data_IF_126085159061
#
_entry.id   IF_126085159061
#
_cell.length_a   1.000
_cell.length_b   1.000
_cell.length_c   1.000
_cell.angle_alpha   90.00
_cell.angle_beta   90.00
_cell.angle_gamma   90.00
#
_symmetry.space_group_name_H-M   'P 1'
#
loop_
_entity.id
_entity.type
_entity.pdbx_description
1 polymer ?
#
# COMPACT_ATOMS: atom_id res chain seq x y z
N UNK A 1 -51.53 39.34 -50.72
CA UNK A 1 -50.96 39.62 -49.27
C UNK A 1 -50.95 38.45 -48.39
N UNK A 2 -50.48 37.21 -48.54
CA UNK A 2 -50.64 35.88 -48.32
C UNK A 2 -49.55 35.31 -48.28
N UNK A 3 -48.80 35.68 -49.19
CA UNK A 3 -47.63 35.15 -49.58
C UNK A 3 -46.06 35.01 -48.76
N UNK A 4 -46.52 36.64 -48.69
CA UNK A 4 -45.34 37.29 -48.11
C UNK A 4 -44.92 37.35 -46.50
N UNK A 5 -46.16 36.71 -45.86
CA UNK A 5 -46.23 36.68 -44.26
C UNK A 5 -45.92 35.08 -43.85
N UNK A 6 -45.57 34.31 -44.87
CA UNK A 6 -45.13 32.74 -44.16
C UNK A 6 -43.27 32.69 -44.58
N UNK A 7 -42.76 33.51 -45.43
CA UNK A 7 -41.47 34.03 -45.19
C UNK A 7 -41.00 34.81 -43.82
N UNK A 8 -41.56 35.10 -43.57
CA UNK A 8 -41.16 36.18 -42.10
C UNK A 8 -41.31 35.11 -40.72
N UNK A 9 -41.90 34.30 -40.66
CA UNK A 9 -42.52 33.20 -39.78
C UNK A 9 -41.57 32.25 -39.84
N UNK A 10 -41.37 31.82 -40.96
CA UNK A 10 -40.07 30.47 -41.13
C UNK A 10 -38.77 31.52 -40.80
N UNK A 11 -38.56 32.43 -41.04
CA UNK A 11 -37.30 33.27 -40.33
C UNK A 11 -37.11 33.71 -39.01
N UNK A 12 -38.40 33.80 -38.20
CA UNK A 12 -38.44 33.76 -36.55
C UNK A 12 -38.75 32.82 -36.19
N UNK A 13 -38.56 31.59 -36.67
CA UNK A 13 -38.64 30.48 -35.69
C UNK A 13 -37.15 29.31 -36.31
N UNK A 14 -36.68 30.19 -37.28
CA UNK A 14 -35.27 29.85 -37.31
C UNK A 14 -34.18 29.97 -36.31
N UNK A 15 -34.46 31.99 -35.90
CA UNK A 15 -34.13 32.32 -35.30
C UNK A 15 -33.69 31.69 -33.85
N UNK A 16 -35.77 31.50 -33.03
CA UNK A 16 -35.26 30.64 -31.88
C UNK A 16 -34.96 29.47 -31.74
N UNK A 17 -34.57 28.48 -32.56
CA UNK A 17 -34.34 27.14 -32.54
C UNK A 17 -32.38 27.45 -32.80
N UNK A 18 -31.56 28.27 -33.70
CA UNK A 18 -30.18 28.23 -33.86
C UNK A 18 -29.58 29.47 -32.45
N UNK A 19 -30.25 30.23 -32.05
CA UNK A 19 -30.62 31.24 -30.69
C UNK A 19 -29.45 30.60 -29.82
N UNK A 20 -29.89 28.83 -28.93
CA UNK A 20 -29.24 28.36 -28.10
C UNK A 20 -28.52 27.97 -28.34
N UNK A 21 -27.96 27.28 -29.64
CA UNK A 21 -27.11 26.44 -29.99
C UNK A 21 -25.37 27.71 -30.27
N UNK A 22 -25.87 29.03 -30.84
CA UNK A 22 -24.58 29.98 -31.02
C UNK A 22 -24.34 30.76 -29.88
N UNK A 23 -25.13 30.90 -28.78
CA UNK A 23 -24.63 31.16 -27.19
C UNK A 23 -24.50 30.37 -26.08
N UNK A 24 -23.35 29.90 -26.29
CA UNK A 24 -22.37 28.56 -25.53
C UNK A 24 -22.90 29.16 -23.81
N UNK A 25 -24.55 29.12 -23.95
CA UNK A 25 -24.51 28.91 -21.99
C UNK A 25 -24.55 27.57 -22.15
N UNK A 26 -23.75 27.10 -21.54
CA UNK A 26 -23.97 25.69 -20.79
C UNK A 26 -24.35 26.04 -19.71
N UNK A 27 -25.70 25.76 -19.49
CA UNK A 27 -26.31 25.67 -17.91
C UNK A 27 -25.00 24.63 -17.19
N UNK A 28 -24.10 24.56 -16.19
CA UNK A 28 -23.66 24.08 -15.69
C UNK A 28 -24.62 23.34 -14.55
N UNK A 29 -25.40 22.89 -14.67
CA UNK A 29 -26.20 22.01 -13.58
C UNK A 29 -25.08 21.28 -12.14
N UNK A 30 -24.78 22.81 -11.62
CA UNK A 30 -24.08 22.51 -10.40
C UNK A 30 -24.96 21.84 -8.96
N UNK A 31 -25.26 20.51 -9.27
CA UNK A 31 -26.22 19.94 -8.04
C UNK A 31 -25.66 20.57 -6.89
N UNK A 32 -25.58 21.15 -6.20
CA UNK A 32 -25.64 21.16 -4.77
C UNK A 32 -25.85 20.17 -4.13
N UNK A 33 -24.82 19.10 -3.49
CA UNK A 33 -25.67 17.83 -3.45
C UNK A 33 -26.79 17.79 -1.81
N UNK A 34 -27.84 17.73 -1.55
CA UNK A 34 -28.72 17.56 -0.73
C UNK A 34 -28.49 16.86 0.58
N UNK A 35 -29.27 17.43 1.28
CA UNK A 35 -28.71 16.80 2.80
C UNK A 35 -28.85 15.03 2.89
N UNK A 36 -29.97 15.12 1.56
CA UNK A 36 -30.37 13.33 1.62
C UNK A 36 -29.38 12.63 1.01
N UNK A 37 -28.55 12.93 -0.23
CA UNK A 37 -27.50 12.51 -1.08
C UNK A 37 -26.53 12.83 -0.20
N UNK A 38 -25.91 13.23 0.67
CA UNK A 38 -24.87 13.18 1.73
C UNK A 38 -25.55 12.02 2.25
N UNK A 39 -26.32 11.81 3.02
CA UNK A 39 -27.04 10.96 4.22
C UNK A 39 -26.78 9.68 3.23
N UNK A 40 -27.13 9.38 2.11
CA UNK A 40 -27.35 8.28 1.14
C UNK A 40 -25.51 7.98 0.73
N UNK A 41 -24.63 8.69 0.49
CA UNK A 41 -23.18 8.34 0.87
C UNK A 41 -22.62 7.97 1.36
N UNK A 42 -22.96 8.76 2.45
CA UNK A 42 -22.43 8.18 3.90
C UNK A 42 -22.66 6.89 4.60
N UNK A 43 -23.82 6.26 3.95
CA UNK A 43 -24.48 4.56 4.27
C UNK A 43 -23.80 3.84 3.53
N UNK A 44 -23.77 4.48 1.92
CA UNK A 44 -22.90 3.48 0.99
C UNK A 44 -21.56 3.48 1.62
N UNK A 45 -20.70 4.11 2.13
CA UNK A 45 -19.35 4.00 2.54
C UNK A 45 -19.49 3.32 3.71
N UNK A 46 -20.36 3.60 4.17
CA UNK A 46 -20.35 2.59 5.59
C UNK A 46 -20.65 1.61 5.42
N UNK A 47 -21.26 0.87 4.73
CA UNK A 47 -21.81 -0.73 3.90
C UNK A 47 -20.31 -0.93 3.08
N UNK A 48 -19.86 -0.12 2.37
CA UNK A 48 -18.47 -0.52 2.32
C UNK A 48 -17.27 -0.93 2.77
N UNK A 49 -17.48 0.17 3.84
CA UNK A 49 -16.83 -0.12 5.30
C UNK A 49 -16.71 -1.29 5.93
N UNK A 50 -17.97 -1.58 6.21
CA UNK A 50 -18.51 -2.77 6.47
C UNK A 50 -18.39 -4.26 5.69
N UNK A 51 -17.77 -4.16 4.67
CA UNK A 51 -17.96 -5.20 4.03
C UNK A 51 -15.85 -5.43 4.11
N UNK A 52 -15.42 -4.30 3.73
CA UNK A 52 -13.79 -4.64 3.86
C UNK A 52 -13.47 -4.63 5.48
N UNK A 53 -14.03 -4.17 6.20
CA UNK A 53 -13.79 -5.11 7.60
C UNK A 53 -14.22 -6.11 8.05
N UNK A 54 -15.23 -7.08 7.62
CA UNK A 54 -15.50 -8.34 7.66
C UNK A 54 -14.49 -9.07 6.34
N UNK A 55 -14.08 -8.88 5.26
CA UNK A 55 -12.85 -9.52 4.81
C UNK A 55 -11.53 -9.15 5.44
N UNK A 56 -11.20 -7.79 6.19
CA UNK A 56 -10.00 -7.39 7.02
C UNK A 56 -10.09 -8.41 8.01
N UNK A 57 -11.35 -8.95 8.95
CA UNK A 57 -11.10 -9.54 9.92
C UNK A 57 -10.84 -11.29 9.47
N UNK A 58 -11.41 -11.87 8.30
CA UNK A 58 -11.43 -12.86 7.71
C UNK A 58 -9.86 -13.29 7.07
N UNK A 59 -9.18 -12.14 6.99
CA UNK A 59 -7.75 -12.18 6.40
C UNK A 59 -6.71 -12.12 7.36
N UNK A 60 -7.32 -11.66 8.93
CA UNK A 60 -6.61 -11.73 10.17
C UNK A 60 -6.41 -13.11 10.68
N UNK A 61 -7.38 -13.83 10.39
CA UNK A 61 -7.75 -14.91 11.15
C UNK A 61 -7.37 -16.32 9.81
N UNK A 62 -6.90 -15.85 8.86
CA UNK A 62 -6.40 -16.81 8.05
C UNK A 62 -4.66 -16.27 8.12
N UNK A 63 -4.21 -14.92 8.61
CA UNK A 63 -2.71 -14.88 8.61
C UNK A 63 -2.51 -15.71 10.13
N UNK A 64 -2.83 -15.53 11.10
CA UNK A 64 -2.83 -16.14 12.60
C UNK A 64 -2.75 -17.30 12.11
N UNK A 65 -4.21 -18.38 11.51
CA UNK A 65 -3.77 -19.58 11.15
C UNK A 65 -2.30 -19.80 10.63
N UNK A 66 -2.33 -19.37 9.55
CA UNK A 66 -1.07 -19.73 8.77
C UNK A 66 0.85 -19.60 10.10
N UNK A 67 0.44 -18.76 10.45
CA UNK A 67 1.46 -18.19 11.48
C UNK A 67 1.20 -19.74 12.51
N UNK A 68 0.21 -19.78 13.09
CA UNK A 68 0.19 -20.98 13.93
C UNK A 68 1.15 -22.26 13.11
N UNK A 69 0.59 -22.37 12.19
CA UNK A 69 1.12 -23.69 10.87
C UNK A 69 2.66 -23.68 11.01
N UNK A 70 3.27 -22.53 10.75
CA UNK A 70 4.28 -21.92 10.57
C UNK A 70 5.24 -22.37 11.78
N UNK A 71 4.70 -21.95 13.03
CA UNK A 71 5.51 -22.20 14.15
C UNK A 71 5.85 -23.57 14.62
N UNK A 72 4.34 -24.21 14.29
CA UNK A 72 4.27 -25.65 14.70
C UNK A 72 5.09 -26.75 14.01
N UNK A 73 5.48 -26.57 12.43
CA UNK A 73 6.08 -27.14 11.66
C UNK A 73 7.81 -26.59 11.77
N UNK A 74 8.17 -25.34 12.31
CA UNK A 74 9.57 -24.77 12.83
C UNK A 74 9.58 -25.76 14.34
N UNK A 75 8.90 -25.88 14.88
CA UNK A 75 9.31 -26.61 16.35
C UNK A 75 9.32 -28.81 16.11
N UNK A 76 9.47 -28.78 14.86
CA UNK A 76 9.35 -30.16 14.73
C UNK A 76 10.64 -30.29 13.78
N UNK A 77 11.32 -29.56 13.53
CA UNK A 77 12.72 -29.67 12.75
C UNK A 77 13.59 -30.36 13.65
N UNK A 78 14.02 -29.45 14.58
CA UNK A 78 14.77 -29.72 15.97
C UNK A 78 14.75 -31.37 16.87
N UNK A 79 13.43 -31.57 16.32
CA UNK A 79 12.90 -33.02 16.80
C UNK A 79 13.59 -33.79 15.98
N UNK A 80 13.07 -33.59 14.77
CA UNK A 80 13.78 -34.79 13.78
C UNK A 80 14.98 -34.58 13.35
N UNK A 81 16.05 -33.66 13.53
CA UNK A 81 17.41 -33.33 13.35
C UNK A 81 17.86 -34.17 14.91
N UNK A 82 17.40 -33.83 15.94
CA UNK A 82 17.86 -34.34 17.27
C UNK A 82 17.66 -36.43 16.85
N UNK A 83 16.56 -36.71 16.30
CA UNK A 83 16.03 -38.49 16.29
C UNK A 83 16.98 -38.89 14.73
N UNK A 84 17.25 -38.41 14.09
CA UNK A 84 18.51 -38.45 13.23
C UNK A 84 19.78 -38.57 13.47
N UNK A 85 20.43 -37.61 14.67
CA UNK A 85 21.44 -37.98 14.95
C UNK A 85 21.60 -38.61 15.88
N UNK A 86 20.74 -39.14 16.63
CA UNK A 86 20.32 -40.38 17.55
C UNK A 86 21.07 -41.66 16.62
N UNK A 87 19.87 -41.78 15.76
CA UNK A 87 20.27 -43.12 14.99
C UNK A 87 21.48 -42.90 13.95
N UNK A 88 22.06 -42.03 13.86
CA UNK A 88 23.44 -42.33 12.95
C UNK A 88 24.34 -42.23 13.95
N UNK A 89 24.12 -42.27 15.06
CA UNK A 89 25.25 -42.46 16.29
C UNK A 89 24.75 -44.30 16.61
N UNK A 90 23.68 -44.82 16.69
CA UNK A 90 23.33 -45.84 16.17
C UNK A 90 24.21 -46.44 15.33
N UNK A 91 23.78 -46.06 14.15
CA UNK A 91 24.24 -47.05 12.87
C UNK A 91 25.92 -47.17 12.73
N UNK A 92 26.60 -46.01 13.35
CA UNK A 92 28.38 -45.61 13.82
C UNK A 92 28.89 -46.69 15.24
N UNK A 93 27.54 -46.53 15.83
CA UNK A 93 28.07 -47.79 16.93
C UNK A 93 28.03 -49.45 16.17
N UNK A 94 27.15 -49.22 15.67
CA UNK A 94 27.03 -50.79 14.91
C UNK A 94 28.01 -51.11 14.19
N UNK A 95 28.38 -50.23 12.85
CA UNK A 95 29.91 -50.39 12.14
C UNK A 95 30.91 -50.65 12.84
N UNK A 96 30.97 -49.93 13.98
CA UNK A 96 32.32 -50.85 14.97
C UNK A 96 31.85 -52.26 15.52
N UNK A 97 31.00 -52.24 15.99
CA UNK A 97 30.81 -53.32 16.68
C UNK A 97 30.74 -54.72 15.71
N UNK A 98 30.62 -54.86 14.20
CA UNK A 98 30.72 -55.26 13.27
C UNK A 98 32.10 -55.70 13.45
N UNK A 99 33.02 -54.43 12.91
CA UNK A 99 34.13 -54.32 12.44
C UNK A 99 35.31 -55.03 13.61
N UNK A 100 34.61 -55.11 14.97
CA UNK A 100 35.38 -55.44 15.84
C UNK A 100 34.83 -57.18 15.90
N UNK A 101 33.71 -57.94 15.77
CA UNK A 101 33.13 -58.80 15.71
C UNK A 101 33.84 -59.75 14.55
N UNK A 102 34.00 -59.21 13.35
CA UNK A 102 34.57 -59.58 12.00
C UNK A 102 36.29 -60.00 12.35
N UNK A 103 37.10 -58.73 12.98
CA UNK A 103 38.39 -59.70 13.28
C UNK A 103 38.56 -60.58 14.54
N UNK A 104 37.48 -60.23 15.34
CA UNK A 104 37.75 -61.54 16.50
C UNK A 104 37.20 -63.03 15.88
N UNK A 105 36.05 -62.96 14.66
CA UNK A 105 36.18 -63.95 13.68
C UNK A 105 37.16 -64.64 13.12
N UNK A 106 37.62 -63.28 12.55
CA UNK A 106 39.27 -63.91 11.79
C UNK A 106 40.07 -64.71 12.49
N UNK A 107 40.45 -63.72 13.77
CA UNK A 107 41.38 -64.92 14.78
C UNK A 107 41.12 -66.03 15.44
N UNK A 108 39.59 -66.14 15.82
CA UNK A 108 39.42 -67.69 16.07
C UNK A 108 39.10 -68.54 14.90
N UNK A 109 39.10 -68.48 14.02
CA UNK A 109 38.97 -69.35 12.33
C UNK A 109 40.96 -69.39 12.26
N UNK A 110 41.71 -68.45 12.71
CA UNK A 110 42.99 -68.86 12.43
C UNK A 110 43.49 -69.74 13.92
N UNK A 111 42.97 -69.58 14.95
CA UNK A 111 42.90 -70.35 16.31
C UNK A 111 42.72 -71.81 16.07
N UNK A 112 41.29 -72.20 15.44
CA UNK A 112 40.81 -73.16 15.21
C UNK A 112 41.84 -73.98 13.90
N UNK A 113 42.49 -73.03 12.70
CA UNK A 113 43.08 -73.97 12.21
C UNK A 113 44.90 -74.07 12.69
N UNK A 114 45.36 -73.31 13.46
CA UNK A 114 46.76 -73.88 13.95
C UNK A 114 46.37 -75.25 14.98
N UNK A 115 45.00 -74.90 16.05
CA UNK A 115 44.80 -76.30 16.28
C UNK A 115 44.53 -77.73 15.18
N UNK A 116 43.43 -77.82 14.23
CA UNK A 116 43.86 -78.67 13.54
C UNK A 116 44.86 -79.39 12.83
N UNK A 117 45.87 -77.86 12.32
CA UNK A 117 47.21 -78.77 11.79
C UNK A 117 48.48 -78.96 13.28
N UNK A 118 47.85 -78.59 14.65
CA UNK A 118 49.05 -78.97 15.43
C UNK A 118 48.33 -80.50 15.69
N UNK A 119 47.22 -80.63 16.03
CA UNK A 119 46.35 -82.03 16.10
C UNK A 119 46.77 -83.05 15.18
N UNK A 120 46.92 -83.05 14.07
CA UNK A 120 47.26 -83.51 12.62
C UNK A 120 48.97 -83.89 13.29
N UNK A 121 49.76 -82.83 13.17
CA UNK A 121 50.99 -83.21 13.33
C UNK A 121 50.80 -83.96 14.85
N UNK A 122 50.43 -83.66 15.78
CA UNK A 122 50.42 -84.58 16.95
C UNK A 122 49.97 -86.25 16.79
N UNK A 123 48.68 -86.48 15.98
CA UNK A 123 48.78 -87.54 15.35
C UNK A 123 49.96 -88.27 14.59
N UNK A 124 50.70 -87.27 13.73
CA UNK A 124 51.54 -88.28 12.82
C UNK A 124 52.61 -88.75 13.78
N UNK A 125 52.76 -87.66 14.71
CA UNK A 125 53.91 -87.74 15.76
C UNK A 125 53.39 -89.23 17.00
N UNK A 126 52.86 -89.02 17.37
CA UNK A 126 52.34 -90.67 17.81
C UNK A 126 52.09 -91.66 17.55
N UNK A 127 52.41 -91.69 15.72
CA UNK A 127 52.09 -92.81 15.22
C UNK A 127 53.18 -93.00 14.46
N UNK A 128 54.54 -92.40 14.21
CA UNK A 128 55.78 -92.50 14.44
C UNK A 128 56.40 -92.81 15.45
N UNK A 129 56.25 -92.00 16.94
CA UNK A 129 56.98 -92.76 17.70
C UNK A 129 56.78 -94.17 18.31
N UNK A 130 55.00 -94.64 17.80
CA UNK A 130 54.85 -96.28 18.30
C UNK A 130 55.53 -96.85 17.13
N UNK A 131 55.58 -96.71 15.80
CA UNK A 131 56.54 -97.27 15.07
C UNK A 131 57.58 -97.61 14.64
N UNK A 132 58.47 -96.58 15.80
CA UNK A 132 60.28 -96.52 16.21
C UNK A 132 59.76 -97.70 17.46
N UNK A 133 59.50 -97.38 18.40
CA UNK A 133 59.49 -97.90 19.68
C UNK A 133 59.03 -99.51 19.44
N UNK A 134 58.47 -100.08 18.54
CA UNK A 134 58.08 -101.05 18.32
C UNK A 134 59.05 -102.59 18.72
N UNK A 135 60.65 -102.05 18.74
CA UNK A 135 61.63 -102.84 19.05
C UNK A 135 61.76 -103.27 20.18
N UNK A 136 61.15 -101.92 21.48
CA UNK A 136 61.43 -102.31 23.28
C UNK A 136 59.78 -102.44 23.18
N UNK A 137 58.62 -102.57 23.01
CA UNK A 137 57.36 -102.40 23.48
C UNK A 137 57.17 -103.95 23.23
N UNK A 138 58.03 -104.69 22.00
CA UNK A 138 57.89 -106.44 22.06
C UNK A 138 58.33 -107.03 23.12
N UNK A 139 59.19 -106.56 23.90
CA UNK A 139 59.75 -107.16 24.40
C UNK A 139 59.00 -107.28 26.15
N UNK A 140 57.99 -106.28 26.32
CA UNK A 140 57.62 -106.46 27.48
C UNK A 140 55.71 -106.39 27.55
N UNK A 141 55.24 -106.90 26.81
CA UNK A 141 53.57 -107.07 26.54
C UNK A 141 53.61 -108.98 26.52
N UNK A 142 53.04 -109.74 26.64
CA UNK A 142 52.42 -111.19 26.22
C UNK A 142 50.98 -110.93 27.21
N UNK A 143 49.90 -110.72 26.11
CA UNK A 143 48.65 -110.74 26.80
C UNK A 143 47.33 -109.19 26.14
N UNK A 144 46.88 -109.84 24.89
CA UNK A 144 45.75 -108.35 24.34
C UNK A 144 46.25 -107.24 24.18
N UNK A 145 47.08 -107.37 22.99
CA UNK A 145 47.33 -105.78 22.78
C UNK A 145 46.77 -105.24 22.40
N UNK A 146 45.96 -105.69 21.34
CA UNK A 146 44.62 -104.55 20.40
C UNK A 146 43.87 -103.50 21.30
N UNK A 147 43.82 -104.10 22.42
CA UNK A 147 42.66 -103.15 23.36
C UNK A 147 43.11 -102.02 23.77
N UNK A 148 44.21 -102.06 24.82
CA UNK A 148 45.05 -100.76 24.92
C UNK A 148 45.83 -100.26 23.88
N UNK A 149 45.85 -100.47 22.78
CA UNK A 149 45.79 -100.09 21.81
C UNK A 149 45.55 -98.75 21.35
N UNK A 150 44.26 -99.01 21.11
CA UNK A 150 43.26 -98.05 20.47
C UNK A 150 42.92 -96.87 21.77
N UNK A 151 42.83 -97.49 23.28
CA UNK A 151 42.55 -96.21 24.09
C UNK A 151 43.80 -95.86 24.44
N UNK A 152 44.78 -96.00 24.10
CA UNK A 152 46.32 -94.91 24.89
C UNK A 152 46.45 -94.00 23.54
N UNK A 153 46.05 -94.11 22.41
CA UNK A 153 45.95 -93.59 21.09
C UNK A 153 44.77 -92.34 20.85
N UNK A 154 43.33 -93.05 21.53
CA UNK A 154 42.50 -92.22 21.26
C UNK A 154 42.06 -91.73 22.32
N UNK A 155 42.45 -91.86 23.15
CA UNK A 155 42.09 -91.28 24.56
C UNK A 155 41.98 -89.53 25.02
N UNK A 156 43.39 -89.43 24.89
CA UNK A 156 43.65 -88.20 25.54
C UNK A 156 44.44 -86.52 24.90
N UNK A 157 44.93 -87.46 23.40
CA UNK A 157 45.66 -85.50 23.02
C UNK A 157 44.40 -86.37 21.74
N UNK A 158 43.68 -86.84 21.21
CA UNK A 158 42.32 -86.73 20.33
C UNK A 158 41.53 -85.60 20.79
N UNK A 159 40.59 -86.50 21.83
CA UNK A 159 39.54 -86.21 22.64
C UNK A 159 39.67 -84.79 23.05
N UNK A 160 40.60 -84.15 23.83
CA UNK A 160 40.47 -83.04 24.30
C UNK A 160 41.03 -81.56 23.22
N UNK A 161 41.59 -82.19 22.32
CA UNK A 161 42.12 -81.50 21.27
C UNK A 161 40.40 -81.32 19.99
N UNK A 162 40.12 -82.51 19.97
CA UNK A 162 38.57 -82.75 19.53
C UNK A 162 37.52 -81.50 19.89
N UNK A 163 37.44 -81.46 21.26
CA UNK A 163 36.29 -80.45 21.74
C UNK A 163 36.72 -79.46 21.77
N UNK A 164 38.05 -78.92 22.17
CA UNK A 164 38.71 -77.48 21.60
C UNK A 164 38.64 -77.07 20.22
N UNK A 165 38.41 -77.94 19.54
CA UNK A 165 37.79 -77.23 17.48
C UNK A 165 36.30 -77.33 17.89
N UNK A 166 35.55 -77.97 18.27
CA UNK A 166 34.61 -78.24 17.98
C UNK A 166 33.53 -76.75 19.35
N UNK A 167 34.16 -76.40 20.18
CA UNK A 167 34.15 -75.65 20.84
C UNK A 167 34.45 -74.23 20.20
N UNK A 168 35.31 -74.06 19.49
CA UNK A 168 35.89 -72.88 18.67
C UNK A 168 34.96 -72.87 17.26
N UNK A 169 34.99 -73.95 16.79
CA UNK A 169 33.33 -74.09 15.92
C UNK A 169 32.15 -73.16 15.97
N UNK A 170 31.62 -73.68 17.16
CA UNK A 170 30.40 -72.84 17.79
C UNK A 170 30.37 -70.82 18.53
N UNK A 171 31.62 -71.12 18.89
CA UNK A 171 32.01 -69.59 18.98
C UNK A 171 31.94 -68.84 17.56
N UNK A 172 32.57 -69.30 16.71
CA UNK A 172 32.54 -68.46 15.30
C UNK A 172 31.16 -68.60 14.78
N UNK A 173 30.87 -69.79 14.88
CA UNK A 173 29.13 -69.89 14.08
C UNK A 173 28.35 -68.73 15.35
N UNK A 174 28.43 -68.86 16.51
CA UNK A 174 27.46 -67.53 17.09
C UNK A 174 28.06 -66.14 16.82
N UNK A 175 29.79 -65.49 16.54
CA UNK A 175 29.76 -64.71 16.42
C UNK A 175 29.47 -64.57 15.01
N UNK A 176 29.64 -65.04 13.70
CA UNK A 176 28.51 -65.36 12.31
C UNK A 176 27.80 -64.85 12.70
N UNK A 177 26.65 -65.05 13.84
CA UNK A 177 25.17 -64.88 13.42
C UNK A 177 24.96 -63.46 13.87
N UNK A 178 25.48 -63.13 15.13
CA UNK A 178 26.14 -61.83 15.77
C UNK A 178 26.25 -60.83 14.89
N UNK A 179 26.79 -60.90 14.09
CA UNK A 179 27.58 -60.07 12.70
C UNK A 179 25.65 -59.72 12.25
N UNK A 180 25.65 -60.94 11.52
CA UNK A 180 24.37 -61.54 10.33
C UNK A 180 23.08 -60.40 11.04
N UNK A 181 23.01 -60.18 12.42
CA UNK A 181 21.65 -59.77 13.11
C UNK A 181 21.70 -58.10 13.37
N UNK A 182 23.04 -57.64 13.30
CA UNK A 182 23.89 -56.13 13.23
C UNK A 182 23.71 -55.88 12.09
N UNK A 183 24.19 -56.66 11.22
CA UNK A 183 24.26 -55.68 9.67
C UNK A 183 22.58 -56.09 9.45
N UNK A 184 21.47 -56.50 10.00
CA UNK A 184 20.27 -56.56 9.04
C UNK A 184 19.96 -55.63 10.00
N UNK A 185 19.84 -55.11 11.54
CA UNK A 185 19.72 -53.89 11.70
C UNK A 185 20.21 -52.52 12.08
N UNK A 186 21.44 -52.61 11.60
CA UNK A 186 21.92 -51.48 10.53
C UNK A 186 21.35 -50.65 8.99
N UNK A 187 20.99 -52.03 8.66
CA UNK A 187 20.30 -51.76 7.43
C UNK A 187 19.07 -51.14 7.75
N UNK A 188 18.49 -51.75 8.42
CA UNK A 188 17.31 -51.13 9.25
C UNK A 188 17.21 -50.00 9.31
N UNK A 189 17.98 -49.60 10.55
CA UNK A 189 18.32 -48.04 10.88
C UNK A 189 18.70 -47.20 9.77
N UNK A 190 19.53 -47.70 8.65
CA UNK A 190 20.06 -46.37 7.73
C UNK A 190 18.45 -46.52 6.72
N UNK A 191 17.91 -47.42 6.57
CA UNK A 191 16.55 -47.25 5.96
C UNK A 191 15.97 -45.66 6.70
N UNK A 192 15.47 -46.11 7.92
CA UNK A 192 14.81 -45.03 8.70
C UNK A 192 15.41 -43.85 8.77
N UNK A 193 16.34 -43.55 9.19
CA UNK A 193 17.54 -42.43 8.61
C UNK A 193 17.31 -41.60 7.27
N UNK A 194 17.06 -42.47 6.20
CA UNK A 194 16.97 -41.90 5.49
C UNK A 194 15.28 -41.59 5.33
N UNK A 195 14.72 -42.36 5.08
CA UNK A 195 12.91 -41.92 5.71
C UNK A 195 12.65 -40.20 6.66
N UNK A 196 13.27 -40.37 7.45
CA UNK A 196 13.71 -38.96 8.68
C UNK A 196 14.19 -38.45 7.95
N UNK A 197 15.44 -38.25 6.86
CA UNK A 197 15.72 -37.46 6.34
C UNK A 197 14.42 -36.28 4.95
N UNK A 198 13.90 -37.65 4.20
CA UNK A 198 13.15 -36.86 3.73
C UNK A 198 11.91 -36.25 4.04
N UNK A 199 11.53 -36.86 5.30
CA UNK A 199 10.71 -36.09 5.80
C UNK A 199 11.04 -34.48 6.52
N UNK A 200 12.01 -34.78 6.83
CA UNK A 200 12.70 -33.32 7.21
C UNK A 200 12.61 -32.35 5.78
N UNK A 201 12.81 -32.90 5.04
CA UNK A 201 13.38 -32.05 3.72
C UNK A 201 12.13 -31.50 3.02
N UNK A 202 11.43 -32.50 3.27
CA UNK A 202 9.78 -31.99 2.76
C UNK A 202 8.64 -31.10 3.84
N UNK A 203 9.53 -31.40 5.13
CA UNK A 203 8.83 -30.43 5.47
C UNK A 203 9.27 -28.60 6.00
N UNK A 204 10.56 -28.48 5.41
CA UNK A 204 11.19 -27.87 5.37
C UNK A 204 10.68 -27.14 3.76
N UNK A 205 10.70 -27.78 3.19
CA UNK A 205 9.71 -26.65 2.01
C UNK A 205 8.76 -26.39 1.94
N UNK A 206 7.77 -27.03 3.14
CA UNK A 206 6.35 -26.39 3.34
C UNK A 206 7.00 -25.47 4.51
N UNK A 207 7.72 -25.41 5.35
CA UNK A 207 7.98 -24.08 5.99
C UNK A 207 8.44 -22.90 4.66
N UNK A 208 8.92 -22.99 4.10
CA UNK A 208 8.90 -22.02 2.77
C UNK A 208 7.75 -21.88 1.95
N UNK A 209 6.93 -22.93 2.11
CA UNK A 209 5.78 -22.19 1.19
C UNK A 209 4.70 -21.30 2.50
N UNK A 210 4.96 -21.58 3.93
CA UNK A 210 4.39 -20.95 4.94
C UNK A 210 4.55 -19.94 4.51
N UNK A 211 5.91 -19.96 4.41
CA UNK A 211 6.26 -18.20 4.89
C UNK A 211 5.70 -17.22 3.86
N UNK A 212 5.88 -17.80 2.54
CA UNK A 212 5.28 -17.24 1.64
C UNK A 212 4.00 -17.22 1.69
N UNK A 213 3.19 -17.87 1.85
CA UNK A 213 1.64 -17.56 2.60
C UNK A 213 1.25 -16.43 3.58
N UNK A 214 2.08 -16.60 4.41
CA UNK A 214 1.82 -15.29 6.14
C UNK A 214 2.80 -14.11 5.32
N UNK A 215 3.78 -13.92 4.04
CA UNK A 215 4.03 -12.85 3.59
C UNK A 215 2.75 -12.12 2.63
N UNK A 216 2.30 -12.98 1.39
CA UNK A 216 0.65 -12.59 1.08
C UNK A 216 0.03 -12.14 1.63
N UNK A 217 -0.40 -12.91 2.85
CA UNK A 217 -1.44 -12.73 3.87
C UNK A 217 -1.01 -11.29 4.41
N UNK A 218 -0.17 -10.86 4.58
CA UNK A 218 -0.08 -9.91 5.35
C UNK A 218 0.17 -8.60 4.12
N UNK A 219 0.59 -8.72 3.42
CA UNK A 219 0.54 -8.42 2.26
C UNK A 219 -1.72 -7.62 1.86
N UNK A 220 -2.55 -8.87 1.98
CA UNK A 220 -3.97 -8.68 2.24
C UNK A 220 -4.21 -8.01 3.00
N UNK A 221 -3.76 -8.12 4.52
CA UNK A 221 -4.34 -7.23 5.77
C UNK A 221 -3.41 -5.78 5.56
N UNK A 222 -2.58 -5.34 5.10
CA UNK A 222 -1.96 -4.35 5.05
C UNK A 222 -2.82 -3.24 4.18
N UNK A 223 -3.47 -4.45 2.82
CA UNK A 223 -3.91 -3.30 1.83
C UNK A 223 -5.49 -3.23 2.46
N UNK A 224 -6.06 -4.31 3.27
CA UNK A 224 -7.59 -4.26 3.42
C UNK A 224 -7.70 -3.00 4.43
N UNK A 225 -6.70 -2.92 5.61
CA UNK A 225 -6.51 -1.90 6.76
C UNK A 225 -6.69 -0.37 5.72
N UNK A 226 -5.78 -0.18 5.01
CA UNK A 226 -5.76 1.16 4.20
C UNK A 226 -6.58 1.45 3.56
N UNK A 227 -7.53 0.29 2.92
CA UNK A 227 -8.76 0.55 1.81
C UNK A 227 -10.12 1.07 3.47
N UNK A 228 -9.96 0.25 4.29
CA UNK A 228 -10.80 0.81 5.59
C UNK A 228 -10.26 2.22 5.99
N UNK A 229 -9.10 2.12 6.35
CA UNK A 229 -8.76 3.99 6.27
C UNK A 229 -9.27 5.05 5.75
N UNK A 230 -8.88 4.96 4.79
CA UNK A 230 -9.40 5.67 3.47
C UNK A 230 -11.24 5.87 3.47
N UNK A 231 -11.93 4.64 3.52
CA UNK A 231 -13.55 4.26 3.65
C UNK A 231 -13.58 5.17 5.01
N UNK A 232 -13.32 5.23 6.01
CA UNK A 232 -13.44 6.02 7.55
C UNK A 232 -13.49 7.34 7.05
N UNK A 233 -12.11 7.75 6.49
CA UNK A 233 -11.85 9.19 6.45
C UNK A 233 -12.99 10.11 5.26
N UNK A 234 -13.61 9.13 4.67
CA UNK A 234 -14.41 10.14 3.41
C UNK A 234 -15.84 9.92 4.22
N UNK A 235 -16.12 9.06 4.80
CA UNK A 235 -17.48 9.30 6.44
C UNK A 235 -17.05 10.31 7.15
N UNK A 236 -15.48 10.30 7.54
CA UNK A 236 -15.88 11.31 8.89
C UNK A 236 -15.76 12.71 7.40
N UNK A 237 -15.51 12.81 6.62
CA UNK A 237 -15.64 14.09 5.66
C UNK A 237 -16.82 14.69 5.26
N UNK A 238 -17.48 13.42 4.59
CA UNK A 238 -19.33 13.62 4.35
C UNK A 238 -19.81 13.63 5.81
N UNK A 239 -19.52 13.12 6.93
CA UNK A 239 -20.24 13.80 8.77
C UNK A 239 -19.74 15.40 8.71
N UNK A 240 -18.75 15.66 8.57
CA UNK A 240 -18.68 17.14 8.67
C UNK A 240 -19.22 17.75 7.85
N UNK A 241 -19.52 17.53 6.15
CA UNK A 241 -20.01 18.16 5.36
C UNK A 241 -21.64 18.58 5.27
N UNK A 242 -22.25 17.35 6.18
CA UNK A 242 -23.42 17.34 6.39
C UNK A 242 -23.75 18.26 7.69
N UNK A 243 -22.88 18.01 9.18
CA UNK A 243 -23.10 18.79 10.10
C UNK A 243 -22.95 19.91 9.51
N UNK A 244 -22.37 20.45 8.28
CA UNK A 244 -21.97 22.33 7.95
C UNK A 244 -23.50 22.81 7.78
N UNK A 245 -23.90 21.85 6.44
CA UNK A 245 -25.00 22.24 5.72
C UNK A 245 -26.07 22.66 7.33
N UNK A 246 -26.37 21.04 7.89
CA UNK A 246 -27.50 21.67 8.83
C UNK A 246 -26.99 22.54 10.03
N UNK A 247 -26.15 23.05 10.34
CA UNK A 247 -25.57 23.99 11.25
C UNK A 247 -25.98 25.34 10.62
N UNK A 248 -25.43 25.41 9.50
CA UNK A 248 -25.86 26.53 8.24
C UNK A 248 -27.78 26.68 8.57
N UNK A 249 -28.27 25.72 7.76
CA UNK A 249 -29.89 25.16 7.88
C UNK A 249 -30.30 26.00 9.76
N UNK A 250 -30.13 25.63 10.59
CA UNK A 250 -30.34 26.01 11.76
C UNK A 250 -30.04 27.81 12.16
N UNK A 251 -28.84 27.69 11.84
CA UNK A 251 -28.45 29.02 11.42
C UNK A 251 -29.70 29.97 11.07
N UNK A 252 -29.78 30.17 9.53
CA UNK A 252 -30.54 30.62 8.80
C UNK A 252 -32.36 30.64 9.51
N UNK A 253 -32.45 29.61 9.91
CA UNK A 253 -33.79 29.45 11.04
C UNK A 253 -33.62 30.29 12.59
N UNK A 254 -32.97 30.76 13.00
CA UNK A 254 -32.79 30.63 14.34
C UNK A 254 -31.90 32.47 14.38
N UNK A 255 -31.82 33.45 13.35
CA UNK A 255 -31.40 34.69 13.68
C UNK A 255 -31.27 34.85 11.98
N UNK A 256 -32.25 35.38 12.16
CA UNK A 256 -32.92 36.53 10.96
C UNK A 256 -33.42 37.73 11.74
N UNK A 257 -32.39 38.82 12.22
CA UNK A 257 -33.43 39.55 12.88
C UNK A 257 -34.83 40.14 12.39
N UNK A 258 -35.72 40.37 13.52
CA UNK A 258 -36.47 41.23 13.76
C UNK A 258 -37.61 41.38 11.90
N UNK A 259 -38.13 40.06 11.74
CA UNK A 259 -39.14 39.44 10.61
C UNK A 259 -39.58 38.75 11.49
N UNK A 260 -41.30 38.71 11.37
CA UNK A 260 -42.12 37.88 11.93
C UNK A 260 -41.95 36.51 11.84
N UNK A 261 -42.04 36.07 13.00
CA UNK A 261 -42.26 34.27 13.20
C UNK A 261 -43.49 34.18 12.49
N UNK A 262 -43.15 33.37 11.54
CA UNK A 262 -44.80 32.95 10.85
C UNK A 262 -43.97 31.18 10.35
N UNK A 263 -44.84 30.42 11.11
CA UNK A 263 -44.47 28.74 10.68
C UNK A 263 -44.68 28.70 9.48
N UNK A 264 -43.28 27.97 8.75
CA UNK A 264 -43.17 27.59 7.46
C UNK A 264 -44.18 26.05 7.32
N UNK A 265 -44.96 26.28 6.09
CA UNK A 265 -45.71 25.05 5.66
C UNK A 265 -45.01 25.04 4.76
N UNK A 266 -44.90 23.33 4.20
CA UNK A 266 -44.23 22.34 3.18
C UNK A 266 -44.60 23.24 1.80
N UNK A 267 -43.84 23.62 0.62
CA UNK A 267 -43.58 23.45 -0.64
C UNK A 267 -43.99 25.13 -0.97
N UNK A 268 -43.08 25.80 -0.41
CA UNK A 268 -43.26 27.06 -0.73
C UNK A 268 -41.64 27.56 -0.71
N UNK A 269 -41.06 28.08 -1.31
CA UNK A 269 -39.48 28.84 -1.29
C UNK A 269 -39.32 29.99 -0.97
N UNK A 270 -38.60 30.50 -0.24
CA UNK A 270 -38.40 31.61 0.16
C UNK A 270 -36.63 32.37 0.25
N UNK A 271 -36.98 33.20 -0.28
CA UNK A 271 -35.35 33.97 -0.15
C UNK A 271 -35.45 34.58 1.01
N UNK A 272 -34.38 34.28 1.88
CA UNK A 272 -34.01 35.21 3.08
C UNK A 272 -32.15 35.84 2.81
N UNK A 273 -32.52 36.93 2.27
CA UNK A 273 -31.10 37.79 2.16
C UNK A 273 -30.56 38.61 3.43
N UNK A 274 -29.90 38.20 4.15
CA UNK A 274 -29.14 38.95 4.87
C UNK A 274 -27.25 38.79 4.12
N UNK A 275 -27.10 39.40 2.88
CA UNK A 275 -26.44 39.40 2.37
C UNK A 275 -25.06 39.67 3.02
N UNK A 276 -24.32 38.74 3.26
CA UNK A 276 -22.79 39.35 3.52
C UNK A 276 -22.19 39.29 1.78
N UNK A 277 -22.63 40.02 0.56
CA UNK A 277 -22.83 39.83 -0.30
C UNK A 277 -21.81 41.54 -0.55
N UNK A 278 -21.78 42.44 -0.10
CA UNK A 278 -21.18 43.29 0.09
C UNK A 278 -19.64 43.44 -0.34
N UNK A 279 -18.44 42.46 -0.31
CA UNK A 279 -17.04 42.74 -0.57
C UNK A 279 -16.51 41.47 -1.29
N UNK A 280 -16.88 40.75 -1.48
CA UNK A 280 -15.92 39.32 -2.10
C UNK A 280 -16.18 38.57 -3.12
N UNK A 281 -16.09 39.26 -4.12
CA UNK A 281 -15.43 38.53 -5.44
C UNK A 281 -16.65 37.60 -5.87
N UNK A 282 -16.45 37.22 -7.23
CA UNK A 282 -16.74 36.63 -8.26
C UNK A 282 -18.24 35.45 -7.70
N UNK A 283 -18.00 34.96 -6.86
CA UNK A 283 -18.79 33.66 -6.51
C UNK A 283 -17.92 32.57 -7.30
N UNK A 284 -17.08 32.51 -8.43
CA UNK A 284 -16.74 31.20 -8.84
C UNK A 284 -14.86 31.35 -9.18
N UNK A 285 -14.58 30.32 -9.15
CA UNK A 285 -13.01 30.33 -9.42
C UNK A 285 -11.83 30.15 -8.17
N UNK A 286 -11.10 30.61 -8.15
CA UNK A 286 -9.98 30.28 -6.73
C UNK A 286 -10.98 30.75 -5.65
N UNK A 287 -10.96 29.90 -4.68
CA UNK A 287 -11.34 30.19 -3.19
C UNK A 287 -9.93 31.08 -2.62
N UNK A 288 -10.60 32.27 -2.02
CA UNK A 288 -8.78 32.99 -1.43
C UNK A 288 -9.07 32.33 0.09
N UNK A 289 -10.06 31.83 0.83
CA UNK A 289 -9.63 31.33 2.34
C UNK A 289 -9.24 29.92 1.65
N UNK A 290 -9.39 28.69 0.22
CA UNK A 290 -9.14 27.99 -0.03
C UNK A 290 -7.51 28.04 -0.42
N UNK A 291 -7.26 28.76 -1.23
CA UNK A 291 -5.75 29.45 -1.19
C UNK A 291 -5.13 29.53 0.02
N UNK A 292 -5.51 30.13 0.97
CA UNK A 292 -4.86 30.34 1.95
C UNK A 292 -4.74 29.15 3.08
N UNK A 293 -5.76 28.03 3.07
CA UNK A 293 -5.50 26.69 3.74
C UNK A 293 -4.35 26.00 2.81
N UNK A 294 -3.93 25.93 1.43
CA UNK A 294 -3.36 25.54 0.76
C UNK A 294 -2.21 25.95 0.87
N UNK A 295 -1.92 27.22 1.31
CA UNK A 295 -0.52 27.73 1.39
C UNK A 295 -0.17 27.93 2.48
N UNK A 296 -0.81 27.58 3.95
CA UNK A 296 -0.12 26.87 5.08
C UNK A 296 0.17 25.47 5.24
N UNK A 297 -0.29 24.79 3.94
CA UNK A 297 -0.24 23.39 3.85
C UNK A 297 1.28 23.57 2.97
N UNK A 298 1.84 24.50 3.02
CA UNK A 298 3.33 24.49 1.75
C UNK A 298 2.88 24.29 0.41
N UNK A 299 1.61 24.55 -0.58
CA UNK A 299 1.40 25.00 -1.80
C UNK A 299 2.58 26.30 -2.27
N UNK A 300 2.69 26.37 -3.45
CA UNK A 300 3.39 27.30 -4.20
C UNK A 300 2.16 28.04 -4.95
N UNK A 301 2.33 28.94 -5.36
CA UNK A 301 1.22 29.79 -6.14
C UNK A 301 0.67 28.95 -7.60
N UNK A 302 1.67 28.69 -8.17
CA UNK A 302 1.47 27.84 -9.38
C UNK A 302 0.74 26.09 -8.84
N UNK A 303 0.71 25.54 -8.17
CA UNK A 303 -0.06 24.14 -7.67
C UNK A 303 -1.34 24.84 -7.03
N UNK A 304 -1.40 26.10 -6.56
CA UNK A 304 -2.86 26.22 -5.89
C UNK A 304 -3.56 26.99 -7.28
N UNK A 305 -3.04 27.71 -8.02
CA UNK A 305 -3.76 27.98 -9.61
C UNK A 305 -4.14 26.77 -10.23
N UNK A 306 -3.29 25.84 -10.35
CA UNK A 306 -3.55 24.25 -11.41
C UNK A 306 -4.85 23.92 -10.42
N UNK A 307 -4.94 24.08 -9.00
CA UNK A 307 -5.71 23.20 -8.52
C UNK A 307 -7.10 23.22 -8.76
N UNK A 308 -7.18 25.29 -8.66
CA UNK A 308 -8.49 25.87 -8.79
C UNK A 308 -8.75 25.52 -10.69
N UNK A 309 -7.88 25.50 -11.17
CA UNK A 309 -8.08 25.96 -12.99
C UNK A 309 -7.75 25.08 -13.42
N UNK A 310 -8.40 24.06 -13.98
CA UNK A 310 -7.89 22.72 -14.59
C UNK A 310 -7.09 22.78 -16.01
N UNK A 311 -6.36 22.00 -16.17
CA UNK A 311 -5.73 22.05 -17.67
C UNK A 311 -4.92 23.12 -18.59
N UNK A 312 -4.70 24.00 -16.96
CA UNK A 312 -4.16 25.61 -17.58
C UNK A 312 -2.87 25.45 -17.26
N UNK A 313 -2.16 26.51 -17.61
CA UNK A 313 -0.70 26.89 -17.52
C UNK A 313 -0.26 28.20 -16.93
N UNK A 314 0.21 27.85 -15.96
CA UNK A 314 1.20 29.43 -14.95
C UNK A 314 2.33 29.65 -15.81
N UNK A 315 2.18 30.77 -16.33
CA UNK A 315 3.44 31.29 -17.07
C UNK A 315 3.52 32.39 -17.37
N UNK A 316 4.71 32.91 -17.84
CA UNK A 316 5.25 34.42 -18.64
C UNK A 316 4.10 34.59 -19.88
N UNK A 317 3.75 35.71 -20.25
CA UNK A 317 2.78 36.16 -21.32
C UNK A 317 3.06 37.34 -21.36
N UNK A 318 3.40 37.72 -22.77
CA UNK A 318 3.43 39.63 -23.48
C UNK A 318 2.37 40.30 -23.18
N UNK A 319 1.97 40.30 -21.85
CA UNK A 319 1.03 41.10 -20.93
C UNK A 319 1.60 43.08 -21.63
N UNK A 320 0.36 43.75 -21.61
CA UNK A 320 0.23 45.12 -21.30
C UNK A 320 0.60 45.41 -20.42
N UNK A 321 1.43 46.42 -19.85
CA UNK A 321 1.90 46.89 -18.81
C UNK A 321 1.00 47.77 -18.24
N UNK A 322 0.13 48.50 -19.31
CA UNK A 322 -0.96 49.27 -18.22
C UNK A 322 -2.49 49.19 -18.90
N UNK A 323 -3.29 48.99 -18.31
CA UNK A 323 -4.63 48.74 -18.42
C UNK A 323 -5.75 49.87 -18.50
N UNK A 324 -7.07 49.58 -18.78
CA UNK A 324 -7.47 51.36 -18.75
C UNK A 324 -9.14 51.04 -17.64
N UNK A 325 -9.42 51.61 -16.98
CA UNK A 325 -10.23 51.66 -15.63
C UNK A 325 -11.00 52.02 -16.51
N UNK A 326 -12.50 52.11 -15.76
CA UNK A 326 -13.14 53.39 -15.67
C UNK A 326 -14.28 53.50 -14.01
N UNK A 327 -14.23 54.22 -13.98
CA UNK A 327 -15.22 54.48 -12.28
C UNK A 327 -15.82 55.67 -12.65
N UNK A 328 -16.52 56.17 -11.07
CA UNK A 328 -17.46 57.40 -10.92
C UNK A 328 -16.69 58.39 -10.28
N UNK A 329 -16.26 59.80 -10.93
CA UNK A 329 -15.58 60.57 -10.26
C UNK A 329 -15.91 61.13 -8.86
N UNK A 330 -16.64 61.05 -8.33
CA UNK A 330 -17.38 61.16 -6.86
C UNK A 330 -17.13 60.28 -6.26
N UNK A 331 -17.17 59.46 -6.89
CA UNK A 331 -17.41 57.58 -5.40
C UNK A 331 -16.24 56.66 -6.43
N UNK A 332 -14.90 56.18 -6.61
CA UNK A 332 -14.36 55.65 -7.44
C UNK A 332 -14.26 53.66 -7.14
N UNK A 333 -14.69 53.45 -6.21
CA UNK A 333 -15.21 52.16 -5.77
C UNK A 333 -16.58 51.59 -5.25
N UNK A 334 -17.67 52.41 -5.49
CA UNK A 334 -18.93 52.10 -5.18
C UNK A 334 -20.17 52.63 -5.81
N UNK A 335 -20.16 53.03 -6.48
CA UNK A 335 -21.15 53.70 -7.73
C UNK A 335 -21.11 53.04 -8.98
N UNK A 336 -20.22 52.33 -9.64
CA UNK A 336 -20.68 52.04 -11.26
C UNK A 336 -21.44 50.51 -11.41
N UNK A 337 -22.63 50.64 -10.97
CA UNK A 337 -23.74 49.90 -11.58
C UNK A 337 -24.31 50.02 -12.96
N UNK A 338 -25.09 48.72 -13.26
CA UNK A 338 -25.07 48.42 -14.38
C UNK A 338 -25.86 50.46 -15.59
N UNK A 339 -26.23 51.26 -14.49
CA UNK A 339 -26.74 52.18 -14.92
C UNK A 339 -26.19 53.35 -15.63
N UNK A 340 -24.63 53.76 -15.13
CA UNK A 340 -23.62 54.51 -15.49
C UNK A 340 -23.59 55.18 -13.46
N UNK A 341 -22.93 56.24 -13.63
CA UNK A 341 -22.62 57.11 -12.20
C UNK A 341 -23.61 57.49 -11.42
N UNK A 342 -24.58 56.64 -11.49
CA UNK A 342 -26.21 56.96 -10.75
C UNK A 342 -26.73 55.14 -9.96
N UNK A 343 -26.59 55.44 -8.71
CA UNK A 343 -26.96 54.69 -7.70
C UNK A 343 -27.74 55.15 -6.72
N UNK A 344 -29.79 54.65 -6.16
CA UNK A 344 -30.23 55.08 -4.85
C UNK A 344 -30.95 56.37 -5.63
N UNK A 345 -30.71 56.96 -7.11
CA UNK A 345 -31.19 58.33 -6.99
C UNK A 345 -30.25 59.65 -6.66
N UNK A 346 -28.66 58.33 -6.55
CA UNK A 346 -28.04 60.10 -5.99
C UNK A 346 -26.84 59.61 -7.60
N UNK A 347 -26.71 60.89 -7.99
CA UNK A 347 -25.38 61.29 -9.27
C UNK A 347 -23.90 61.43 -8.61
N UNK A 348 -22.87 60.28 -8.64
CA UNK A 348 -21.57 60.41 -8.42
C UNK A 348 -20.72 61.28 -9.17
N UNK A 349 -20.88 61.63 -10.04
CA UNK A 349 -20.19 63.01 -11.18
C UNK A 349 -19.98 62.16 -12.56
N UNK A 350 -19.22 62.87 -13.38
CA UNK A 350 -18.87 62.13 -14.65
C UNK A 350 -18.39 60.50 -14.40
N UNK A 351 -18.32 59.75 -15.41
CA UNK A 351 -17.48 58.85 -15.69
C UNK A 351 -16.32 59.17 -16.29
N UNK A 352 -15.32 58.31 -15.52
CA UNK A 352 -13.95 58.97 -16.07
C UNK A 352 -13.06 57.56 -16.49
N UNK A 353 -12.61 57.27 -17.31
CA UNK A 353 -12.17 56.36 -18.27
C UNK A 353 -10.56 57.02 -18.31
N UNK A 354 -9.76 56.17 -17.68
CA UNK A 354 -8.30 56.71 -17.98
C UNK A 354 -7.54 55.30 -18.12
N UNK A 355 -6.07 55.25 -18.26
CA UNK A 355 -5.34 54.06 -18.80
C UNK A 355 -4.52 54.47 -17.21
N UNK A 356 -3.97 53.25 -16.75
CA UNK A 356 -3.15 53.11 -15.63
C UNK A 356 -1.93 52.10 -15.31
N UNK A 357 -0.81 51.74 -14.63
CA UNK A 357 -0.21 50.86 -15.06
C UNK A 357 -1.00 49.69 -13.97
N UNK A 358 -0.92 48.53 -14.45
CA UNK A 358 -1.58 46.87 -14.52
C UNK A 358 -0.87 46.74 -13.25
N UNK A 359 0.51 47.03 -12.60
CA UNK A 359 0.96 46.56 -11.31
C UNK A 359 0.43 47.69 -10.28
N UNK A 360 0.40 48.68 -10.60
CA UNK A 360 -0.84 49.52 -9.52
C UNK A 360 -2.19 49.24 -9.27
N UNK A 361 -2.24 49.17 -10.49
CA UNK A 361 -3.95 48.53 -10.41
C UNK A 361 -4.13 47.09 -9.45
N UNK A 362 -3.06 46.24 -9.61
CA UNK A 362 -2.93 45.00 -8.97
C UNK A 362 -2.44 44.96 -7.20
N UNK A 363 -2.16 46.26 -7.19
CA UNK A 363 -1.59 46.57 -5.68
C UNK A 363 -2.31 47.09 -5.04
N UNK A 364 -3.30 47.57 -5.57
CA UNK A 364 -5.32 48.27 -5.31
C UNK A 364 -6.03 47.37 -4.69
N UNK A 365 -5.54 45.75 -5.20
CA UNK A 365 -6.78 44.78 -4.87
C UNK A 365 -6.43 44.80 -3.10
N UNK A 366 -7.63 44.81 -2.43
CA UNK A 366 -7.49 44.87 -0.99
C UNK A 366 -7.99 44.08 -0.49
N UNK A 367 -8.42 42.23 -1.01
CA UNK A 367 -9.35 41.61 -0.98
C UNK A 367 -8.45 40.17 0.06
N UNK A 368 -6.93 40.22 0.19
CA UNK A 368 -6.41 39.10 1.21
C UNK A 368 -5.65 40.44 2.04
N UNK A 369 -5.71 39.90 3.36
CA UNK A 369 -4.87 40.70 4.20
C UNK A 369 -3.53 40.20 4.25
N UNK A 370 -2.16 41.65 4.11
CA UNK A 370 -0.95 41.03 4.13
C UNK A 370 -0.24 40.55 4.98
N UNK A 371 -0.82 39.74 5.99
CA UNK A 371 -1.20 38.58 6.97
C UNK A 371 -1.50 37.39 6.90
N UNK A 372 -1.73 37.41 5.12
CA UNK A 372 -1.70 35.91 4.81
C UNK A 372 -0.44 35.23 3.91
N UNK A 373 -0.65 33.34 3.92
CA UNK A 373 0.64 33.56 3.04
C UNK A 373 1.11 34.06 2.01
N UNK A 374 2.62 34.24 1.86
CA UNK A 374 2.83 35.34 0.54
C UNK A 374 2.30 33.99 -0.61
N UNK A 375 2.71 32.81 -0.48
CA UNK A 375 1.88 32.03 -1.89
C UNK A 375 0.68 32.20 -2.04
N UNK A 376 -0.39 32.94 -0.87
CA UNK A 376 -1.58 32.46 -1.62
C UNK A 376 -2.04 34.26 -2.56
N UNK A 377 -1.51 35.07 -1.46
CA UNK A 377 -1.41 36.33 -2.44
C UNK A 377 -1.01 36.49 -4.00
N UNK A 378 0.16 35.80 -3.83
CA UNK A 378 0.72 35.61 -5.25
C UNK A 378 -0.48 34.56 -5.80
N UNK A 379 -0.89 33.45 -5.28
CA UNK A 379 -2.09 33.00 -6.44
C UNK A 379 -3.03 33.63 -6.65
N UNK A 380 -3.67 34.86 -5.52
CA UNK A 380 -4.74 36.18 -6.00
C UNK A 380 -3.80 37.13 -7.28
N UNK A 381 -2.67 38.06 -7.16
CA UNK A 381 -2.36 38.55 -8.05
C UNK A 381 -2.08 38.09 -9.55
N UNK A 382 -1.92 36.90 -9.54
CA UNK A 382 -1.84 36.21 -10.95
C UNK A 382 -3.00 35.79 -11.62
N UNK A 383 -4.21 35.46 -10.64
CA UNK A 383 -5.31 35.42 -11.36
C UNK A 383 -6.12 36.82 -11.56
N UNK A 384 -5.71 37.76 -10.64
CA UNK A 384 -6.36 39.04 -10.83
C UNK A 384 -5.54 39.86 -12.15
N UNK A 385 -4.29 39.33 -11.97
CA UNK A 385 -3.71 39.94 -13.70
C UNK A 385 -4.25 39.65 -14.66
N UNK A 386 -4.68 37.80 -14.92
CA UNK A 386 -4.84 37.20 -16.02
C UNK A 386 -6.59 37.73 -16.68
N UNK A 387 -7.11 37.60 -14.86
CA UNK A 387 -9.09 38.44 -15.41
C UNK A 387 -8.95 39.67 -16.19
N UNK A 388 -7.89 40.78 -15.31
CA UNK A 388 -7.80 42.35 -15.84
C UNK A 388 -7.82 42.34 -17.17
N UNK A 389 -6.50 41.42 -17.82
CA UNK A 389 -5.77 41.65 -19.12
C UNK A 389 -6.95 41.11 -19.87
N UNK A 390 -7.50 39.53 -19.69
CA UNK A 390 -8.40 39.01 -20.61
C UNK A 390 -9.87 40.28 -20.52
N UNK A 391 -10.18 40.82 -19.90
CA UNK A 391 -11.22 41.90 -19.80
C UNK A 391 -10.91 42.72 -20.28
N UNK A 392 -10.03 43.51 -20.34
CA UNK A 392 -9.38 44.41 -21.31
C UNK A 392 -8.90 44.07 -22.50
N UNK A 393 -8.96 42.94 -22.93
CA UNK A 393 -8.45 42.27 -24.30
C UNK A 393 -6.79 42.94 -24.57
N UNK A 394 -6.04 42.61 -23.49
CA UNK A 394 -4.60 42.80 -22.71
C UNK A 394 -4.69 44.37 -23.10
N UNK A 395 -5.06 45.48 -22.17
CA UNK A 395 -4.79 46.41 -22.11
C UNK A 395 -6.02 47.16 -23.44
N UNK A 396 -6.52 47.16 -23.86
CA UNK A 396 -6.98 47.62 -25.09
C UNK A 396 -8.15 49.18 -24.57
N UNK A 397 -7.71 50.37 -25.10
CA UNK A 397 -8.83 51.36 -24.36
C UNK A 397 -10.35 51.32 -24.75
N UNK A 398 -10.47 50.46 -25.62
CA UNK A 398 -11.84 50.28 -25.53
C UNK A 398 -12.54 49.31 -24.76
N UNK A 399 -12.18 48.83 -24.06
CA UNK A 399 -12.57 47.88 -23.45
C UNK A 399 -11.95 48.48 -21.45
N UNK A 400 -12.27 49.39 -21.07
CA UNK A 400 -12.22 49.38 -19.73
C UNK A 400 -12.60 48.60 -18.61
N UNK A 401 -12.24 48.50 -17.77
CA UNK A 401 -12.47 47.59 -16.57
C UNK A 401 -13.28 48.56 -15.11
N UNK A 402 -14.06 48.12 -14.61
CA UNK A 402 -14.67 48.93 -13.85
C UNK A 402 -13.72 48.59 -12.15
N UNK A 403 -13.97 49.31 -11.22
CA UNK A 403 -13.38 49.20 -9.87
C UNK A 403 -14.50 48.34 -8.72
N UNK A 404 -16.03 48.46 -9.32
CA UNK A 404 -16.72 47.71 -8.29
C UNK A 404 -16.74 46.24 -8.43
N UNK A 405 -17.80 45.50 -7.79
CA UNK A 405 -18.04 44.36 -7.30
C UNK A 405 -18.45 43.73 -8.89
N UNK A 406 -19.02 44.54 -9.68
CA UNK A 406 -19.75 43.81 -11.42
C UNK A 406 -18.08 43.58 -11.70
N UNK A 407 -17.05 43.98 -11.92
CA UNK A 407 -15.87 43.83 -12.53
C UNK A 407 -15.12 43.11 -10.85
N UNK A 408 -13.96 44.20 -10.81
CA UNK A 408 -12.89 43.55 -9.87
C UNK A 408 -13.01 45.14 -8.98
N UNK A 409 -13.13 44.69 -7.36
CA UNK A 409 -12.90 45.70 -6.58
C UNK A 409 -11.48 46.12 -6.51
N UNK A 410 -10.89 47.26 -6.77
CA UNK A 410 -9.66 47.70 -6.83
C UNK A 410 -9.75 49.30 -6.08
N UNK A 411 -8.62 49.24 -4.94
CA UNK A 411 -8.92 50.92 -4.35
C UNK A 411 -7.55 51.54 -4.67
N UNK A 412 -7.36 51.32 -5.92
CA UNK A 412 -6.03 52.18 -6.52
C UNK A 412 -6.30 53.97 -6.70
N UNK A 413 -7.57 54.05 -6.57
CA UNK A 413 -7.97 55.42 -6.90
C UNK A 413 -8.45 56.45 -5.01
N UNK A 414 -8.25 55.13 -4.35
CA UNK A 414 -8.48 55.85 -2.58
C UNK A 414 -7.21 55.95 -2.30
N UNK A 415 -5.50 55.24 -2.54
CA UNK A 415 -5.01 55.35 -2.10
C UNK A 415 -4.15 54.27 -1.45
N UNK A 416 -5.17 53.40 -0.76
CA UNK A 416 -4.56 52.12 -0.05
C UNK A 416 -3.75 51.03 -1.37
N UNK A 417 -2.69 50.91 -1.60
CA UNK A 417 -1.95 50.06 -2.07
C UNK A 417 -0.88 48.91 -1.02
N UNK A 418 -1.59 47.89 -0.58
CA UNK A 418 -1.31 46.92 0.54
C UNK A 418 -0.23 45.95 -0.15
N UNK A 419 -0.54 45.43 -1.28
CA UNK A 419 0.27 44.30 -2.05
C UNK A 419 1.22 44.35 -3.12
N UNK A 420 2.16 45.37 -3.13
CA UNK A 420 2.99 45.36 -3.95
C UNK A 420 4.04 44.29 -4.04
N UNK A 421 4.54 43.52 -3.22
CA UNK A 421 5.52 42.54 -2.73
C UNK A 421 4.87 40.91 -3.61
N UNK A 422 3.94 40.65 -3.47
CA UNK A 422 2.73 40.02 -4.10
C UNK A 422 2.60 40.12 -5.79
N UNK A 423 2.87 41.53 -6.00
CA UNK A 423 2.49 41.90 -7.77
C UNK A 423 4.02 41.84 -8.16
N UNK A 424 5.39 42.19 -7.65
CA UNK A 424 6.73 41.89 -8.21
C UNK A 424 7.06 40.30 -7.98
N UNK A 425 6.75 40.09 -7.13
CA UNK A 425 7.31 38.40 -7.29
C UNK A 425 6.61 37.60 -8.33
N UNK A 426 5.68 37.79 -8.87
CA UNK A 426 4.74 37.10 -9.83
C UNK A 426 4.49 38.11 -11.24
N UNK A 427 5.44 39.11 -11.14
CA UNK A 427 5.71 39.95 -12.74
C UNK A 427 5.61 38.85 -13.63
N UNK A 428 4.65 39.85 -14.73
CA UNK A 428 4.38 38.93 -15.95
C UNK A 428 3.64 37.23 -15.80
N UNK A 429 3.07 36.63 -14.87
CA UNK A 429 2.89 35.56 -14.49
C UNK A 429 1.01 35.82 -15.11
N UNK A 430 0.49 34.77 -15.52
CA UNK A 430 -0.82 34.79 -15.87
C UNK A 430 -0.88 33.18 -16.06
N UNK A 431 -2.53 32.91 -16.14
CA UNK A 431 -3.17 31.71 -16.36
C UNK A 431 -3.82 31.85 -17.94
N UNK A 432 -3.07 30.45 -18.47
CA UNK A 432 -3.68 30.48 -19.70
C UNK A 432 -3.88 28.77 -20.10
N UNK A 433 -4.84 28.71 -21.00
CA UNK A 433 -5.16 27.53 -21.71
C UNK A 433 -5.60 27.32 -23.05
N UNK A 434 -4.60 26.75 -23.74
CA UNK A 434 -4.47 26.45 -25.02
C UNK A 434 -3.91 28.07 -25.42
N UNK A 435 -3.41 28.57 -24.69
CA UNK A 435 -2.03 29.99 -25.39
C UNK A 435 -2.96 31.16 -24.93
N UNK A 436 -4.39 31.17 -24.54
CA UNK A 436 -5.30 32.43 -24.41
C UNK A 436 -5.54 32.36 -22.99
N UNK A 437 -5.63 33.61 -22.53
CA UNK A 437 -5.75 34.25 -21.34
C UNK A 437 -7.64 33.50 -20.88
N UNK A 438 -7.18 33.19 -19.77
CA UNK A 438 -8.08 32.04 -18.87
C UNK A 438 -9.34 33.33 -18.11
N UNK A 439 -10.22 33.27 -18.26
CA UNK A 439 -11.38 34.03 -17.14
C UNK A 439 -10.88 33.08 -15.49
N UNK A 440 -10.26 33.60 -15.09
CA UNK A 440 -9.47 33.77 -14.29
C UNK A 440 -10.48 34.37 -12.78
N UNK A 441 -11.44 33.55 -12.24
CA UNK A 441 -12.67 34.50 -11.83
C UNK A 441 -11.68 34.27 -10.23
N UNK A 442 -12.31 34.49 -8.92
CA UNK A 442 -12.51 34.00 -7.52
C UNK A 442 -13.01 34.81 -6.68
N UNK A 443 -13.08 34.30 -5.65
CA UNK A 443 -14.17 34.81 -4.14
C UNK A 443 -13.22 34.77 -3.00
N UNK A 444 -13.81 35.29 -1.90
CA UNK A 444 -13.51 35.08 -0.87
C UNK A 444 -13.90 33.83 -0.44
N UNK A 445 -15.11 33.30 -0.58
CA UNK A 445 -15.38 31.84 -0.08
C UNK A 445 -16.17 31.73 -1.36
N UNK A 446 -16.30 30.37 -1.92
CA UNK A 446 -17.06 30.00 -3.15
C UNK A 446 -18.00 28.61 -2.96
N UNK A 447 -18.36 28.49 -1.42
CA UNK A 447 -19.16 27.68 -1.19
C UNK A 447 -18.14 26.24 -1.54
N UNK A 448 -17.41 25.93 -1.41
CA UNK A 448 -16.08 25.00 -2.20
C UNK A 448 -14.97 25.10 -1.49
N UNK A 449 -15.12 25.50 -0.56
CA UNK A 449 -13.47 26.00 0.07
C UNK A 449 -12.03 24.75 -0.04
N UNK A 450 -12.21 24.20 -0.81
CA UNK A 450 -11.29 22.89 -1.52
C UNK A 450 -11.47 22.20 -2.66
N UNK A 451 -13.00 22.44 -3.48
CA UNK A 451 -13.02 22.28 -4.81
C UNK A 451 -12.58 23.17 -5.80
N UNK A 452 -11.65 22.38 -7.10
CA UNK A 452 -11.60 23.01 -8.41
C UNK A 452 -12.79 23.46 -9.15
N UNK A 453 -12.37 25.14 -9.68
CA UNK A 453 -13.33 25.79 -10.61
C UNK A 453 -13.78 24.83 -12.21
#
# INVERSE_FOLDING_TARGET
MLRSRKLIVAALLLFTIIAPVLLGMRVTHVDARTLDEIQDEIEKQKQALGNVNASLTAAENALKSSQNSLSNAQGEIPRLEAEIAQIQAEIDLNKVQIQVAEETEKLKTLEQEERETRQDSAVKQAYVDWRSEQQVMKALVVGTADNVRAEVYQSQVAKQELNGIEILGSEIDELKDNIDELEGTTTDLETKNADLTNRKAQLEAQIIALRNSVNWSNGQVAGLRSQATVLQANIDQLSAEQKALQDYEAWLLGQGGNGGSQPLSPGQIYFTGAGRELYTGHGVGMSQYGAYGLAQNGWGASQILTHYYTGVVVGQYPASQEITIKYCQGSPVFAAYQNGCMSGGVYYGPEVVERVSLDQYLAGLGEMPNSWPLEARKAQMIAARTYALRYTANGNPNNPICLTTYCQVSYIKSGDVAEMDAVQQTKDLVITYGGNLIEALYSADNNNGWGTA
#
